data_IF_907199415689
#
_entry.id   IF_907199415689
#
_cell.length_a   1.000
_cell.length_b   1.000
_cell.length_c   1.000
_cell.angle_alpha   90.00
_cell.angle_beta   90.00
_cell.angle_gamma   90.00
#
_symmetry.space_group_name_H-M   'P 1'
#
loop_
_entity.id
_entity.type
_entity.pdbx_description
1 polymer ?
#
# COMPACT_ATOMS: atom_id res chain seq x y z
N UNK A 1 -31.97 41.91 14.29
CA UNK A 1 -30.98 41.06 15.77
C UNK A 1 -31.51 39.46 15.50
N UNK A 2 -30.56 38.89 14.72
CA UNK A 2 -30.72 37.50 14.26
C UNK A 2 -29.61 36.69 15.91
N UNK A 3 -31.14 35.84 16.03
CA UNK A 3 -30.48 34.87 17.24
C UNK A 3 -29.67 33.99 16.95
N UNK A 4 -28.43 33.64 17.55
CA UNK A 4 -27.61 32.44 17.43
C UNK A 4 -28.52 31.47 17.94
N UNK A 5 -28.27 30.30 16.83
CA UNK A 5 -28.77 29.10 17.25
C UNK A 5 -27.98 29.00 18.79
N UNK A 6 -29.04 28.18 19.64
CA UNK A 6 -28.55 27.50 20.64
C UNK A 6 -28.32 25.97 20.19
N UNK A 7 -26.88 26.06 19.82
CA UNK A 7 -26.33 24.18 19.91
C UNK A 7 -26.92 23.58 21.04
N UNK A 8 -27.61 22.37 20.46
CA UNK A 8 -28.42 21.50 22.41
C UNK A 8 -27.50 21.17 22.81
N UNK A 9 -27.00 21.01 24.07
CA UNK A 9 -26.23 20.01 25.07
C UNK A 9 -26.08 18.75 24.61
N UNK A 10 -26.86 17.68 24.63
CA UNK A 10 -26.69 16.59 23.64
C UNK A 10 -25.79 16.52 22.33
N UNK A 11 -25.94 17.31 21.85
CA UNK A 11 -24.92 17.85 20.51
C UNK A 11 -23.94 17.50 20.38
N UNK A 12 -23.13 18.64 21.97
CA UNK A 12 -22.04 19.12 22.55
C UNK A 12 -21.47 17.50 22.85
N UNK A 13 -21.88 16.90 23.75
CA UNK A 13 -21.97 15.89 24.64
C UNK A 13 -21.08 14.38 23.78
N UNK A 14 -22.46 14.42 22.30
CA UNK A 14 -22.22 13.58 21.22
C UNK A 14 -20.61 13.92 20.37
N UNK A 15 -20.57 15.46 20.03
CA UNK A 15 -19.56 15.62 19.51
C UNK A 15 -18.20 15.66 20.13
N UNK A 16 -18.35 15.90 21.67
CA UNK A 16 -16.98 15.42 22.25
C UNK A 16 -16.73 14.21 22.20
N UNK A 17 -17.70 13.37 22.71
CA UNK A 17 -17.62 11.31 22.49
C UNK A 17 -17.08 11.04 21.09
N UNK A 18 -17.74 11.64 20.11
CA UNK A 18 -17.11 11.51 18.74
C UNK A 18 -15.60 12.06 18.17
N UNK A 19 -15.60 13.15 18.90
CA UNK A 19 -13.80 13.08 19.14
C UNK A 19 -12.91 12.55 19.98
N UNK A 20 -13.42 11.83 21.22
CA UNK A 20 -12.75 11.43 21.87
C UNK A 20 -12.64 9.50 21.11
N UNK A 21 -14.00 9.60 20.79
CA UNK A 21 -13.87 7.89 19.67
C UNK A 21 -12.61 8.21 18.76
N UNK A 22 -12.83 9.01 18.06
CA UNK A 22 -12.80 9.40 16.56
C UNK A 22 -10.61 9.02 16.86
N UNK A 23 -9.98 9.39 15.46
CA UNK A 23 -8.37 9.24 15.48
C UNK A 23 -8.48 10.51 15.51
N UNK A 24 -9.02 11.30 15.87
CA UNK A 24 -8.47 12.97 16.31
C UNK A 24 -7.54 12.82 17.52
N UNK A 25 -7.80 12.70 18.24
CA UNK A 25 -6.86 12.73 19.62
C UNK A 25 -6.19 11.91 19.29
N UNK A 26 -5.68 11.00 18.36
CA UNK A 26 -4.31 10.39 17.97
C UNK A 26 -3.24 11.01 18.51
N UNK A 27 -1.91 10.37 18.98
CA UNK A 27 -0.63 10.97 18.89
C UNK A 27 -0.61 11.44 17.40
N UNK A 28 0.39 12.39 16.81
CA UNK A 28 0.84 12.15 15.16
C UNK A 28 -0.17 12.26 14.57
N UNK A 29 -1.58 12.66 14.50
CA UNK A 29 -2.75 12.95 12.97
C UNK A 29 -2.21 14.22 12.70
N UNK A 30 -1.73 14.61 13.05
CA UNK A 30 -1.46 16.15 12.91
C UNK A 30 0.43 16.29 12.53
N UNK A 31 1.09 15.49 12.52
CA UNK A 31 2.33 15.53 12.33
C UNK A 31 2.59 16.01 10.95
N UNK A 32 2.09 15.94 9.92
CA UNK A 32 1.92 16.94 8.36
C UNK A 32 0.51 17.53 8.05
N UNK A 33 1.07 18.74 7.63
CA UNK A 33 -0.43 19.99 6.93
C UNK A 33 -0.77 18.55 5.93
N UNK A 34 -2.31 19.17 5.95
CA UNK A 34 -3.20 17.80 4.99
C UNK A 34 -2.56 18.42 3.26
N UNK A 35 -2.17 19.73 3.03
CA UNK A 35 -1.62 20.06 1.82
C UNK A 35 -0.39 19.38 1.50
N UNK A 36 0.19 18.94 2.67
CA UNK A 36 1.40 18.18 2.46
C UNK A 36 1.14 16.57 2.13
N UNK A 37 0.02 16.57 2.70
CA UNK A 37 -0.36 14.72 2.90
C UNK A 37 -0.81 14.45 1.18
N UNK A 38 -1.60 15.59 1.04
CA UNK A 38 -2.05 15.69 -0.84
C UNK A 38 -1.20 15.79 -1.79
N UNK A 39 0.29 16.53 -1.56
CA UNK A 39 0.88 16.68 -2.42
C UNK A 39 1.86 15.04 -2.68
N UNK A 40 2.31 14.54 -1.54
CA UNK A 40 2.57 13.24 -1.29
C UNK A 40 1.74 12.14 -1.88
N UNK A 41 0.35 12.08 -1.73
CA UNK A 41 -0.69 11.39 -2.06
C UNK A 41 -0.97 11.57 -3.97
N UNK A 42 -0.45 12.54 -4.64
CA UNK A 42 -0.83 12.37 -6.18
C UNK A 42 -0.41 11.29 -6.84
N UNK A 43 -1.31 10.62 -7.66
CA UNK A 43 -1.25 9.33 -8.39
C UNK A 43 -0.86 9.88 -9.70
N UNK A 44 -0.05 8.58 -9.88
CA UNK A 44 0.82 9.18 -11.68
C UNK A 44 1.21 7.33 -12.49
N UNK A 45 0.08 7.45 -13.18
CA UNK A 45 0.42 5.56 -14.08
C UNK A 45 2.05 5.70 -14.38
N UNK A 46 2.92 6.94 -14.68
CA UNK A 46 4.20 6.77 -15.22
C UNK A 46 4.91 5.67 -13.63
N UNK A 47 4.89 7.11 -12.27
CA UNK A 47 5.81 6.26 -11.27
C UNK A 47 5.27 4.81 -11.21
N UNK A 48 4.10 4.96 -10.90
CA UNK A 48 3.33 3.19 -9.99
C UNK A 48 3.55 2.17 -11.55
N UNK A 49 4.10 2.49 -12.63
CA UNK A 49 4.55 1.43 -13.48
C UNK A 49 5.79 1.35 -13.66
N UNK A 50 6.87 2.09 -13.49
CA UNK A 50 8.00 2.28 -13.20
C UNK A 50 8.35 0.98 -11.41
N UNK A 51 7.35 1.45 -10.60
CA UNK A 51 8.23 1.20 -9.12
C UNK A 51 7.50 -0.45 -9.29
N UNK A 52 6.32 -0.69 -10.08
CA UNK A 52 5.82 -2.14 -10.66
C UNK A 52 6.65 -2.71 -11.42
N UNK A 53 7.28 -2.80 -12.25
CA UNK A 53 8.69 -3.06 -12.93
C UNK A 53 9.52 -3.38 -12.52
N UNK A 54 10.01 -2.09 -11.63
CA UNK A 54 11.34 -2.49 -10.57
C UNK A 54 11.00 -3.78 -9.56
N UNK A 55 9.77 -4.19 -9.34
CA UNK A 55 9.31 -5.19 -8.11
C UNK A 55 9.68 -6.32 -9.00
N UNK A 56 8.50 -6.43 -9.97
CA UNK A 56 9.27 -7.71 -11.15
C UNK A 56 10.53 -7.77 -11.38
N UNK A 57 11.54 -6.66 -11.90
CA UNK A 57 12.66 -7.07 -11.93
C UNK A 57 13.33 -7.33 -10.49
N UNK A 58 13.35 -7.17 -9.36
CA UNK A 58 13.93 -7.51 -8.36
C UNK A 58 13.16 -8.97 -8.25
N UNK A 59 12.49 -9.47 -8.64
CA UNK A 59 11.92 -10.96 -8.34
C UNK A 59 12.41 -11.58 -9.64
N UNK A 60 12.41 -11.02 -10.53
CA UNK A 60 13.33 -11.74 -11.64
C UNK A 60 15.13 -12.04 -11.38
N UNK A 61 15.74 -10.67 -10.97
CA UNK A 61 17.01 -11.22 -10.66
C UNK A 61 17.27 -12.06 -9.69
N UNK A 62 16.22 -12.11 -8.22
CA UNK A 62 16.27 -13.26 -7.15
C UNK A 62 16.05 -14.62 -7.36
N UNK A 63 14.87 -14.64 -8.16
CA UNK A 63 14.67 -15.68 -8.57
C UNK A 63 15.86 -16.48 -9.59
N UNK A 64 16.93 -15.58 -10.45
CA UNK A 64 18.07 -15.86 -11.04
C UNK A 64 19.15 -16.43 -10.34
N UNK A 65 19.30 -15.90 -8.76
CA UNK A 65 20.48 -15.70 -8.15
C UNK A 65 20.07 -17.11 -7.55
N UNK A 66 18.50 -17.58 -7.28
CA UNK A 66 18.05 -18.97 -6.73
C UNK A 66 18.34 -19.93 -7.66
N UNK A 67 18.63 -19.96 -8.81
CA UNK A 67 18.38 -20.73 -10.20
C UNK A 67 20.08 -21.17 -9.71
N UNK A 68 20.84 -20.01 -10.69
CA UNK A 68 22.14 -20.38 -10.27
C UNK A 68 23.15 -20.78 -8.75
N UNK A 69 22.35 -20.25 -7.72
CA UNK A 69 22.80 -21.21 -6.54
C UNK A 69 21.99 -22.26 -5.97
N UNK A 70 21.27 -23.02 -6.66
CA UNK A 70 20.51 -23.97 -6.63
C UNK A 70 21.50 -25.01 -7.37
N UNK A 71 22.06 -24.80 -8.47
CA UNK A 71 22.81 -25.81 -9.54
C UNK A 71 24.58 -25.71 -9.08
N UNK A 72 24.78 -24.93 -7.69
CA UNK A 72 26.28 -25.46 -7.37
C UNK A 72 26.19 -26.08 -5.89
N UNK A 73 25.00 -26.18 -5.82
CA UNK A 73 24.26 -27.51 -3.99
C UNK A 73 25.42 -26.38 -3.03
N UNK A 74 25.41 -24.85 -3.11
CA UNK A 74 26.15 -24.01 -2.57
C UNK A 74 24.85 -23.42 -1.36
N UNK A 75 24.49 -24.27 0.11
CA UNK A 75 23.61 -24.06 0.79
C UNK A 75 24.04 -22.93 1.39
N UNK A 76 24.92 -22.76 1.57
CA UNK A 76 25.33 -20.86 2.64
C UNK A 76 24.34 -19.99 1.48
N UNK A 77 24.82 -20.04 0.28
CA UNK A 77 23.99 -18.70 -0.31
C UNK A 77 22.69 -19.05 -0.91
N UNK A 78 22.04 -20.62 -0.53
CA UNK A 78 20.64 -21.09 -1.22
C UNK A 78 20.37 -20.36 -0.07
N UNK A 79 20.45 -20.71 0.54
CA UNK A 79 19.01 -19.85 2.21
C UNK A 79 18.80 -18.57 1.99
N UNK A 80 19.89 -17.42 1.67
CA UNK A 80 19.97 -16.45 1.80
C UNK A 80 19.16 -15.68 0.48
N UNK A 81 19.77 -16.74 -0.47
CA UNK A 81 18.95 -16.54 -1.63
C UNK A 81 16.88 -16.61 -1.69
N UNK A 82 16.65 -17.90 -1.17
CA UNK A 82 15.92 -18.12 -0.79
C UNK A 82 14.66 -17.04 -0.16
N UNK A 83 15.47 -16.65 0.67
CA UNK A 83 14.64 -15.60 1.87
C UNK A 83 14.74 -14.32 0.99
N UNK A 84 15.75 -13.87 0.44
CA UNK A 84 15.35 -12.69 -0.65
C UNK A 84 14.36 -12.56 -1.47
N UNK A 85 14.48 -13.91 -2.36
CA UNK A 85 13.27 -14.12 -3.28
C UNK A 85 11.50 -14.29 -2.78
N UNK A 86 11.70 -14.84 -1.62
CA UNK A 86 10.48 -14.92 -0.54
C UNK A 86 9.78 -13.54 -0.38
N UNK A 87 10.82 -12.95 0.15
CA UNK A 87 10.64 -11.15 0.21
C UNK A 87 10.42 -10.68 -0.72
N UNK A 88 10.74 -10.70 -1.74
CA UNK A 88 10.27 -10.14 -3.41
C UNK A 88 9.11 -10.66 -3.97
N UNK A 89 8.60 -11.94 -3.35
CA UNK A 89 7.28 -12.11 -4.10
C UNK A 89 6.47 -11.87 -3.04
N UNK A 90 6.27 -12.00 -1.77
CA UNK A 90 5.53 -11.65 -0.47
C UNK A 90 5.05 -10.02 -0.55
N UNK A 91 6.08 -9.30 -0.81
CA UNK A 91 5.66 -8.07 -0.90
C UNK A 91 5.08 -7.55 -2.05
N UNK A 92 4.54 -8.24 -3.31
CA UNK A 92 3.55 -8.09 -3.76
C UNK A 92 2.13 -7.82 -3.57
N UNK A 93 2.21 -8.36 -2.28
CA UNK A 93 0.85 -7.93 -1.66
C UNK A 93 0.77 -6.55 -1.45
N UNK A 94 1.94 -5.27 -1.10
CA UNK A 94 1.48 -3.91 -1.15
C UNK A 94 0.90 -3.60 -2.17
N UNK A 95 1.56 -3.41 -3.59
CA UNK A 95 1.26 -2.99 -4.71
C UNK A 95 -0.77 -3.73 -4.89
N UNK A 96 -0.61 -4.94 -4.65
CA UNK A 96 -1.90 -5.25 -4.88
C UNK A 96 -3.00 -4.58 -4.19
N UNK A 97 -3.10 -4.36 -2.83
CA UNK A 97 -3.77 -3.78 -1.76
C UNK A 97 -3.78 -2.39 -2.11
N UNK A 98 -2.92 -1.53 -2.89
CA UNK A 98 -3.04 -0.30 -3.04
C UNK A 98 -3.62 -0.33 -4.69
N UNK A 99 -3.77 -1.07 -4.77
CA UNK A 99 -4.58 -1.23 -6.81
C UNK A 99 -6.06 -1.29 -5.98
N UNK A 100 -6.21 -2.38 -4.88
CA UNK A 100 -7.49 -2.65 -4.78
C UNK A 100 -8.24 -1.23 -4.24
N UNK A 101 -7.45 -0.87 -3.87
CA UNK A 101 -8.41 0.75 -2.80
C UNK A 101 -7.84 2.25 -3.99
N UNK A 102 -7.22 1.71 -5.55
CA UNK A 102 -6.76 2.63 -6.44
C UNK A 102 -6.51 4.11 -6.32
N UNK A 103 -5.69 3.91 -5.48
CA UNK A 103 -4.41 4.51 -4.69
C UNK A 103 -2.90 5.06 -5.75
N UNK A 104 -2.40 3.94 -6.34
CA UNK A 104 -1.24 3.97 -6.91
C UNK A 104 -1.56 4.68 -8.39
N UNK A 105 -2.85 4.36 -9.17
CA UNK A 105 -2.65 4.73 -10.85
C UNK A 105 -3.74 5.41 -10.63
N UNK A 106 -3.45 6.86 -11.95
CA UNK A 106 -4.72 7.90 -12.13
C UNK A 106 -5.68 6.67 -13.22
N UNK A 107 -5.07 5.57 -13.72
CA UNK A 107 -6.27 4.89 -14.23
C UNK A 107 -6.91 3.74 -13.86
N UNK A 108 -7.95 3.48 -13.81
CA UNK A 108 -9.03 2.45 -13.45
C UNK A 108 -8.26 0.93 -14.18
N UNK A 109 -8.53 1.14 -15.02
CA UNK A 109 -8.25 -0.16 -15.83
C UNK A 109 -6.49 -0.42 -15.14
N UNK A 110 -5.52 0.56 -15.24
CA UNK A 110 -4.00 0.21 -14.68
C UNK A 110 -4.50 -0.69 -13.43
N UNK A 111 -4.91 0.22 -12.14
CA UNK A 111 -5.14 -0.78 -11.06
C UNK A 111 -5.87 -1.51 -10.99
N UNK A 112 -6.66 -1.90 -11.81
CA UNK A 112 -7.28 -3.30 -11.69
C UNK A 112 -5.93 -4.35 -12.53
N UNK A 113 -6.21 -4.05 -13.79
CA UNK A 113 -4.64 -5.31 -14.16
C UNK A 113 -3.67 -5.13 -13.35
N UNK A 114 -2.82 -4.09 -12.86
CA UNK A 114 -1.61 -4.51 -12.25
C UNK A 114 -1.64 -4.91 -11.08
N UNK A 115 -3.12 -4.55 -9.94
CA UNK A 115 -3.92 -5.68 -9.06
C UNK A 115 -3.80 -7.32 -9.55
N UNK A 116 -4.31 -7.32 -10.08
CA UNK A 116 -4.99 -8.64 -10.55
C UNK A 116 -3.26 -9.14 -10.96
N UNK A 117 -2.47 -8.98 -11.48
CA UNK A 117 -1.24 -9.49 -11.97
C UNK A 117 -0.25 -9.61 -10.68
N UNK A 118 -0.09 -8.36 -9.90
CA UNK A 118 0.56 -8.51 -8.36
C UNK A 118 0.03 -9.85 -7.02
N UNK A 119 -1.07 -9.61 -7.39
CA UNK A 119 -2.50 -10.83 -6.82
C UNK A 119 -2.24 -12.16 -7.15
N UNK A 120 -2.04 -12.86 -8.17
CA UNK A 120 -1.82 -13.81 -8.78
C UNK A 120 0.28 -13.87 -8.54
N UNK A 121 1.07 -13.60 -8.92
CA UNK A 121 2.63 -13.73 -8.36
C UNK A 121 2.47 -13.46 -6.40
N UNK A 122 1.42 -13.29 -5.34
CA UNK A 122 1.33 -12.97 -4.51
C UNK A 122 0.91 -14.39 -3.75
N UNK A 123 -0.07 -15.33 -4.95
CA UNK A 123 -1.09 -16.06 -4.38
C UNK A 123 -2.19 -15.39 -3.66
N UNK A 124 -2.83 -14.40 -3.70
CA UNK A 124 -3.83 -13.82 -2.97
C UNK A 124 -4.62 -13.16 -4.06
N UNK A 125 -6.02 -13.81 -4.11
CA UNK A 125 -6.65 -13.26 -5.27
C UNK A 125 -7.16 -11.65 -5.05
N UNK A 126 -7.06 -10.86 -5.99
CA UNK A 126 -7.27 -9.38 -5.86
C UNK A 126 -9.09 -9.10 -6.15
N UNK A 127 -9.95 -9.63 -6.73
CA UNK A 127 -11.01 -9.54 -6.58
C UNK A 127 -11.46 -9.67 -5.00
N UNK A 128 -11.34 -10.21 -4.23
CA UNK A 128 -11.68 -10.27 -2.92
C UNK A 128 -11.69 -9.26 -1.81
N UNK A 129 -10.80 -8.08 -2.31
CA UNK A 129 -10.30 -6.79 -1.76
C UNK A 129 -11.34 -5.77 -2.38
#
# INVERSE_FOLDING_TARGET
MSATPQERPEQLGLQETDLAMGTAQLPGRDALERDILRTLNVRSNRQGLLHFAGHLTAIAITGLLLYFTRAHAHWLLLIPAMVLHGFAIVTLFAPMHECVHRTPFRSKWLNRGVGWIAGFGAFINSDYY
#
